data_IF_681900574256
#
_entry.id   IF_681900574256
#
_cell.length_a   1.000
_cell.length_b   1.000
_cell.length_c   1.000
_cell.angle_alpha   90.00
_cell.angle_beta   90.00
_cell.angle_gamma   90.00
#
_symmetry.space_group_name_H-M   'P 1'
#
loop_
_entity.id
_entity.type
_entity.pdbx_description
1 polymer ?
#
# COMPACT_ATOMS: atom_id res chain seq x y z
N UNK A 1 -23.21 -1.34 19.69
CA UNK A 1 -23.25 -0.47 18.37
C UNK A 1 -21.60 0.29 17.96
N UNK A 2 -20.96 0.67 19.47
CA UNK A 2 -19.61 1.25 18.32
C UNK A 2 -18.58 0.37 17.96
N UNK A 3 -18.32 -1.24 18.20
CA UNK A 3 -18.42 -2.26 17.72
C UNK A 3 -18.12 -2.61 16.21
N UNK A 4 -19.47 -2.40 16.05
CA UNK A 4 -19.85 -2.86 14.18
C UNK A 4 -19.85 -1.27 14.03
N UNK A 5 -19.73 -0.35 13.63
CA UNK A 5 -19.06 0.70 13.59
C UNK A 5 -17.47 0.84 13.29
N UNK A 6 -16.94 -0.15 13.90
CA UNK A 6 -15.38 0.36 14.13
C UNK A 6 -14.98 -1.34 13.09
N UNK A 7 -15.42 -2.02 13.06
CA UNK A 7 -15.71 -3.05 12.24
C UNK A 7 -15.98 -2.90 10.20
N UNK A 8 -17.01 -2.27 10.33
CA UNK A 8 -17.57 -1.82 9.08
C UNK A 8 -16.35 -0.63 8.66
N UNK A 9 -15.98 0.28 9.64
CA UNK A 9 -15.11 1.41 9.14
C UNK A 9 -13.98 0.36 8.53
N UNK A 10 -13.19 -0.97 8.97
CA UNK A 10 -12.18 -1.22 9.00
C UNK A 10 -12.03 -2.38 7.60
N UNK A 11 -13.50 -3.06 7.02
CA UNK A 11 -14.02 -3.51 6.29
C UNK A 11 -14.00 -3.08 5.06
N UNK A 12 -14.39 -1.41 5.31
CA UNK A 12 -14.73 -0.56 4.30
C UNK A 12 -13.25 -0.20 3.45
N UNK A 13 -12.74 -0.07 4.45
CA UNK A 13 -11.20 0.62 3.97
C UNK A 13 -9.99 -0.46 3.75
N UNK A 14 -10.33 -1.66 3.95
CA UNK A 14 -9.93 -2.69 3.12
C UNK A 14 -10.24 -2.61 1.68
N UNK A 15 -11.84 -3.29 1.73
CA UNK A 15 -12.12 -3.50 0.55
C UNK A 15 -12.05 -2.54 -0.29
N UNK A 16 -11.53 -1.07 0.16
CA UNK A 16 -11.10 -0.30 -1.12
C UNK A 16 -10.13 0.04 -1.83
N UNK A 17 -8.93 -0.64 -0.68
CA UNK A 17 -8.00 -0.73 -1.21
C UNK A 17 -7.26 -2.25 -2.05
N UNK A 18 -8.21 -3.33 -1.44
CA UNK A 18 -8.65 -4.42 -2.71
C UNK A 18 -9.36 -4.08 -3.72
N UNK A 19 -10.10 -2.96 -3.71
CA UNK A 19 -10.78 -2.69 -5.28
C UNK A 19 -9.94 -1.84 -6.50
N UNK A 20 -8.70 -0.59 -5.40
CA UNK A 20 -8.22 -0.22 -6.01
C UNK A 20 -7.00 -1.41 -7.04
N UNK A 21 -6.69 -2.59 -5.64
CA UNK A 21 -5.29 -2.61 -6.16
C UNK A 21 -5.80 -4.13 -7.22
N UNK A 22 -7.10 -4.75 -6.97
CA UNK A 22 -7.93 -5.52 -8.32
C UNK A 22 -7.66 -5.08 -9.91
N UNK A 23 -7.44 -3.68 -9.95
CA UNK A 23 -7.09 -2.98 -11.39
C UNK A 23 -5.41 -3.38 -11.98
N UNK A 24 -5.11 -3.64 -11.05
CA UNK A 24 -3.49 -4.64 -11.46
C UNK A 24 -3.52 -5.67 -11.00
N UNK A 25 -4.42 -6.19 -10.88
CA UNK A 25 -4.40 -7.80 -10.43
C UNK A 25 -3.82 -8.23 -8.54
N UNK A 26 -3.42 -7.00 -8.22
CA UNK A 26 -3.22 -7.13 -6.86
C UNK A 26 -4.48 -6.77 -6.17
N UNK A 27 -5.36 -7.67 -6.28
CA UNK A 27 -6.72 -8.55 -5.15
C UNK A 27 -6.15 -9.32 -4.07
N UNK A 28 -4.70 -9.48 -3.45
CA UNK A 28 -4.29 -9.86 -2.58
C UNK A 28 -5.02 -9.87 -0.96
N UNK A 29 -5.31 -8.94 -0.63
CA UNK A 29 -5.90 -8.40 0.34
C UNK A 29 -7.86 -9.32 0.97
N UNK A 30 -8.60 -9.72 -0.33
CA UNK A 30 -9.35 -10.00 -0.21
C UNK A 30 -9.81 -11.23 -0.71
N UNK A 31 -8.77 -11.62 -1.59
CA UNK A 31 -8.74 -12.47 -2.48
C UNK A 31 -8.79 -13.99 -2.21
N UNK A 32 -9.44 -15.17 -2.53
CA UNK A 32 -9.17 -16.54 -1.86
C UNK A 32 -8.31 -17.02 -2.31
N UNK A 33 -6.57 -17.25 -1.56
CA UNK A 33 -5.41 -17.38 -1.74
C UNK A 33 -5.15 -18.69 -2.11
N UNK A 34 -6.54 -19.57 -2.68
CA UNK A 34 -6.12 -21.12 -3.32
C UNK A 34 -6.54 -20.49 -4.97
N UNK A 35 -6.79 -19.30 -4.98
CA UNK A 35 -7.19 -19.37 -6.91
C UNK A 35 -5.57 -18.90 -7.43
N UNK A 36 -5.65 -19.45 -8.37
CA UNK A 36 -4.38 -18.70 -9.37
C UNK A 36 -4.68 -17.39 -9.46
N UNK A 37 -3.69 -16.27 -10.01
CA UNK A 37 -2.77 -15.60 -10.11
C UNK A 37 -4.42 -14.97 -11.30
N UNK A 38 -4.78 -13.61 -11.16
CA UNK A 38 -5.66 -12.64 -11.47
C UNK A 38 -5.17 -12.52 -13.17
N UNK A 39 -6.16 -12.55 -14.66
CA UNK A 39 -5.59 -11.75 -15.52
C UNK A 39 -4.49 -10.73 -15.39
N UNK A 40 -4.89 -9.93 -14.59
CA UNK A 40 -4.44 -8.54 -14.37
C UNK A 40 -3.07 -8.83 -13.89
N UNK A 41 -2.90 -9.62 -12.95
CA UNK A 41 -1.18 -10.16 -12.44
C UNK A 41 -0.68 -10.36 -13.38
N UNK A 42 -0.95 -11.44 -14.14
CA UNK A 42 0.06 -12.04 -15.38
C UNK A 42 0.52 -10.70 -16.25
N UNK A 43 -0.57 -10.06 -16.58
CA UNK A 43 -0.55 -8.45 -17.08
C UNK A 43 0.85 -7.53 -16.24
N UNK A 44 0.49 -7.56 -14.81
CA UNK A 44 1.71 -6.79 -14.71
C UNK A 44 2.99 -7.19 -14.41
N UNK A 45 3.17 -8.80 -14.43
CA UNK A 45 4.33 -9.14 -14.32
C UNK A 45 4.89 -9.27 -16.18
N UNK A 46 3.87 -9.51 -16.98
CA UNK A 46 4.56 -9.24 -18.28
C UNK A 46 5.36 -7.98 -18.54
N UNK A 47 4.46 -6.89 -17.66
CA UNK A 47 5.02 -5.56 -18.14
C UNK A 47 6.17 -5.12 -17.39
N UNK A 48 6.59 -5.46 -16.39
CA UNK A 48 7.61 -5.19 -15.27
C UNK A 48 8.40 -6.31 -16.36
N UNK A 49 8.35 -7.77 -17.13
CA UNK A 49 9.41 -8.10 -17.90
C UNK A 49 9.75 -7.06 -19.20
N UNK A 50 8.52 -6.44 -19.68
CA UNK A 50 8.84 -6.12 -20.90
C UNK A 50 10.10 -4.61 -20.88
N UNK A 51 9.67 -3.90 -19.88
CA UNK A 51 9.95 -2.71 -19.42
C UNK A 51 11.31 -2.66 -19.03
N UNK A 52 11.91 -3.96 -18.34
CA UNK A 52 13.14 -4.35 -17.93
C UNK A 52 13.98 -4.35 -19.13
N UNK A 53 13.29 -5.43 -20.03
CA UNK A 53 13.77 -5.18 -21.29
C UNK A 53 13.95 -4.05 -22.12
N UNK A 54 12.99 -3.25 -22.19
CA UNK A 54 12.95 -1.46 -23.00
C UNK A 54 14.03 -1.07 -22.15
N UNK A 55 14.05 -0.93 -20.96
CA UNK A 55 15.23 0.46 -20.12
C UNK A 55 16.81 -0.71 -20.41
N UNK A 56 17.02 -2.08 -20.45
CA UNK A 56 18.22 -2.07 -20.33
C UNK A 56 18.68 -1.88 -21.76
N UNK A 57 17.64 -1.88 -23.22
CA UNK A 57 17.70 -1.75 -23.98
C UNK A 57 18.21 -0.40 -24.45
N UNK A 58 17.45 0.80 -23.44
CA UNK A 58 17.44 1.93 -23.64
C UNK A 58 18.93 2.77 -22.99
N UNK A 59 19.02 1.75 -22.10
CA UNK A 59 20.86 2.19 -21.32
C UNK A 59 22.06 2.03 -21.94
N UNK A 60 21.62 0.89 -23.37
CA UNK A 60 22.72 0.58 -24.40
C UNK A 60 22.84 2.14 -25.43
N UNK A 61 21.10 2.02 -25.92
CA UNK A 61 21.15 3.50 -27.09
C UNK A 61 21.56 4.34 -26.61
N UNK A 62 21.48 5.01 -25.09
CA UNK A 62 21.66 6.29 -24.71
C UNK A 62 22.70 6.76 -24.10
N UNK A 63 23.86 5.41 -23.66
CA UNK A 63 25.05 5.48 -23.38
C UNK A 63 25.80 6.26 -23.50
N UNK A 64 26.13 7.05 -24.52
CA UNK A 64 26.87 8.36 -24.84
C UNK A 64 26.28 9.61 -24.24
N UNK A 65 24.93 9.22 -24.40
CA UNK A 65 24.21 10.86 -23.23
C UNK A 65 24.05 10.31 -22.15
N UNK A 66 25.15 11.27 -21.06
CA UNK A 66 24.98 10.88 -19.73
C UNK A 66 23.41 11.60 -18.93
N UNK A 67 22.98 12.52 -19.28
CA UNK A 67 21.91 12.79 -19.35
C UNK A 67 20.36 12.56 -19.67
N UNK A 68 20.39 11.63 -20.76
CA UNK A 68 19.20 10.62 -20.77
C UNK A 68 19.69 9.24 -20.33
N UNK A 69 20.53 8.99 -20.28
CA UNK A 69 21.45 7.90 -19.31
C UNK A 69 21.17 7.99 -17.66
N UNK A 70 21.01 9.03 -16.96
CA UNK A 70 21.04 9.42 -15.86
C UNK A 70 19.10 9.23 -15.58
N UNK A 71 18.30 9.96 -16.66
CA UNK A 71 17.19 9.34 -16.45
C UNK A 71 16.98 8.27 -16.91
N UNK A 72 17.01 7.48 -17.55
CA UNK A 72 16.94 6.09 -17.66
C UNK A 72 17.67 4.87 -16.42
N UNK A 73 18.16 5.26 -15.59
CA UNK A 73 18.65 5.08 -14.51
C UNK A 73 17.71 5.10 -13.13
N UNK A 74 17.22 6.08 -13.06
CA UNK A 74 15.88 6.53 -12.36
C UNK A 74 15.16 5.69 -12.36
N UNK A 75 14.69 5.81 -13.95
CA UNK A 75 13.33 4.72 -13.78
C UNK A 75 13.31 3.24 -13.99
N UNK A 76 14.63 2.66 -13.94
CA UNK A 76 14.84 1.37 -13.53
C UNK A 76 15.00 1.41 -12.30
N UNK A 77 15.71 2.21 -11.59
CA UNK A 77 15.17 2.27 -10.12
C UNK A 77 14.18 2.41 -9.71
N UNK A 78 12.90 2.94 -9.99
CA UNK A 78 11.60 2.99 -9.72
C UNK A 78 10.87 1.69 -10.67
N UNK A 79 11.37 1.00 -11.49
CA UNK A 79 10.95 0.16 -11.70
C UNK A 79 11.37 -1.37 -10.66
N UNK A 80 12.71 -1.00 -10.47
CA UNK A 80 13.13 -2.59 -9.09
C UNK A 80 11.98 -2.34 -8.15
N UNK A 81 11.98 -0.87 -7.31
CA UNK A 81 11.34 -0.81 -6.42
C UNK A 81 9.71 -1.30 -6.64
N UNK A 82 9.16 -1.14 -7.65
CA UNK A 82 7.88 -1.75 -8.05
C UNK A 82 7.88 -3.21 -8.50
N UNK A 83 8.70 -3.64 -8.49
CA UNK A 83 9.18 -5.36 -8.72
C UNK A 83 9.11 -6.11 -7.95
N UNK A 84 10.18 -5.61 -6.67
CA UNK A 84 10.03 -5.85 -5.17
C UNK A 84 8.50 -5.73 -4.53
N UNK A 85 8.34 -4.84 -4.68
CA UNK A 85 6.70 -4.52 -4.31
C UNK A 85 5.90 -5.42 -4.58
N UNK A 86 5.87 -5.30 -5.97
CA UNK A 86 4.89 -6.50 -6.89
C UNK A 86 5.16 -7.75 -6.26
N UNK A 87 6.17 -8.16 -5.96
CA UNK A 87 6.68 -9.23 -5.70
C UNK A 87 6.44 -9.85 -4.06
N UNK A 88 6.30 -9.01 -3.16
CA UNK A 88 5.96 -9.14 -2.20
C UNK A 88 4.26 -9.38 -1.93
N UNK A 89 3.34 -8.34 -2.85
CA UNK A 89 2.42 -8.86 -2.78
C UNK A 89 1.88 -9.88 -3.07
N UNK A 90 2.59 -10.64 -3.88
CA UNK A 90 1.84 -11.75 -4.90
C UNK A 90 2.38 -13.18 -4.16
N UNK A 91 3.47 -12.81 -3.16
CA UNK A 91 4.18 -14.41 -2.26
C UNK A 91 3.46 -14.07 -1.22
N UNK A 92 2.90 -13.02 -0.79
CA UNK A 92 2.39 -12.71 0.37
C UNK A 92 1.28 -12.61 1.05
N UNK A 93 0.07 -13.43 0.23
CA UNK A 93 -1.10 -12.98 0.75
C UNK A 93 -1.81 -13.39 1.98
N UNK A 94 -1.26 -14.53 2.30
CA UNK A 94 -1.19 -15.09 3.47
C UNK A 94 -0.99 -14.08 4.86
N UNK A 95 -0.03 -13.45 5.12
CA UNK A 95 0.24 -12.86 6.05
C UNK A 95 -0.76 -11.36 5.91
N UNK A 96 -1.01 -11.06 4.58
CA UNK A 96 -2.25 -9.79 4.74
C UNK A 96 -3.48 -10.29 5.54
N UNK A 97 -4.08 -11.44 4.90
CA UNK A 97 -4.91 -12.46 5.25
C UNK A 97 -4.90 -12.30 7.44
N UNK A 98 -3.67 -13.10 7.46
CA UNK A 98 -3.65 -12.85 9.10
C UNK A 98 -3.74 -11.51 9.82
N UNK A 99 -2.90 -10.70 9.08
CA UNK A 99 -2.95 -9.46 9.89
C UNK A 99 -4.66 -9.09 9.65
N UNK A 100 -5.28 -8.91 8.78
CA UNK A 100 -6.56 -8.71 9.03
C UNK A 100 -7.62 -9.40 9.42
N UNK A 101 -7.39 -10.62 9.66
CA UNK A 101 -8.24 -11.43 10.88
C UNK A 101 -7.31 -11.19 12.24
N UNK A 102 -6.32 -10.78 12.40
CA UNK A 102 -5.88 -10.19 14.15
C UNK A 102 -6.39 -8.73 14.18
N UNK A 103 -6.43 -8.22 13.42
CA UNK A 103 -7.22 -6.64 13.52
C UNK A 103 -8.27 -6.75 13.77
N UNK A 104 -9.20 -7.92 13.31
CA UNK A 104 -10.98 -8.09 13.43
C UNK A 104 -11.23 -8.54 15.42
N UNK A 105 -10.12 -9.34 15.32
CA UNK A 105 -10.34 -10.11 17.06
C UNK A 105 -9.67 -9.03 17.64
N UNK A 106 -8.77 -8.30 17.59
CA UNK A 106 -8.13 -7.02 18.46
C UNK A 106 -9.62 -5.94 18.50
N UNK A 107 -10.65 -5.48 17.41
CA UNK A 107 -12.12 -5.14 17.85
C UNK A 107 -12.46 -5.53 18.27
N UNK A 108 -13.48 -6.66 18.46
CA UNK A 108 -13.66 -7.44 18.84
C UNK A 108 -13.53 -7.56 20.08
N UNK A 109 -12.26 -8.29 20.30
CA UNK A 109 -11.58 -7.98 22.31
C UNK A 109 -12.17 -6.69 22.92
N UNK A 110 -11.77 -5.57 21.96
CA UNK A 110 -11.69 -4.13 22.33
C UNK A 110 -13.49 -3.90 23.27
N UNK A 111 -14.39 -4.06 22.28
CA UNK A 111 -15.69 -3.93 22.21
C UNK A 111 -16.94 -3.34 23.27
N UNK A 112 -15.97 -4.08 24.20
CA UNK A 112 -17.19 -4.18 25.35
C UNK A 112 -16.66 -2.86 26.46
N UNK A 113 -15.15 -2.23 26.22
CA UNK A 113 -14.71 -0.78 26.80
C UNK A 113 -15.07 0.34 25.79
N UNK A 114 -15.99 1.34 26.36
CA UNK A 114 -15.99 2.24 25.52
C UNK A 114 -14.79 3.18 24.94
N UNK A 115 -14.14 3.48 26.30
CA UNK A 115 -13.06 4.57 25.84
C UNK A 115 -12.17 4.09 25.20
N UNK A 116 -11.36 2.55 25.28
CA UNK A 116 -10.53 2.01 24.47
C UNK A 116 -11.15 1.74 23.25
N UNK A 117 -12.53 1.60 23.16
CA UNK A 117 -13.42 1.83 21.43
C UNK A 117 -13.11 2.52 20.87
N UNK A 118 -13.19 3.84 21.43
CA UNK A 118 -13.08 5.39 20.67
C UNK A 118 -11.90 6.00 20.36
N UNK A 119 -10.78 5.02 21.14
CA UNK A 119 -9.16 5.42 20.77
C UNK A 119 -8.76 4.31 19.33
N UNK A 120 -9.60 3.20 19.55
CA UNK A 120 -9.35 2.10 18.27
C UNK A 120 -9.94 2.98 17.05
N UNK A 121 -10.88 3.06 17.15
CA UNK A 121 -11.94 4.34 16.29
C UNK A 121 -11.37 5.56 15.61
N UNK A 122 -10.55 6.26 16.72
CA UNK A 122 -9.60 7.42 15.97
C UNK A 122 -8.62 6.60 15.09
N UNK A 123 -7.99 5.77 15.84
CA UNK A 123 -6.66 4.65 14.53
C UNK A 123 -7.34 4.37 13.29
N UNK A 124 -8.79 3.79 12.92
CA UNK A 124 -8.96 3.39 12.06
C UNK A 124 -9.54 4.84 10.95
N UNK A 125 -10.28 5.39 11.95
CA UNK A 125 -10.37 6.74 10.99
C UNK A 125 -9.25 7.24 10.18
N UNK A 126 -7.95 7.17 11.00
CA UNK A 126 -6.55 7.93 10.70
C UNK A 126 -6.16 6.78 9.30
N UNK A 127 -6.57 5.78 9.48
CA UNK A 127 -5.96 5.01 8.67
C UNK A 127 -6.55 5.42 6.98
N UNK A 128 -8.20 5.33 7.40
CA UNK A 128 -8.67 6.18 5.74
C UNK A 128 -8.33 7.00 5.64
N UNK A 129 -8.03 7.88 6.41
CA UNK A 129 -7.68 9.22 6.30
C UNK A 129 -6.10 9.26 5.16
N UNK A 130 -5.48 8.26 5.82
CA UNK A 130 -4.45 8.63 4.92
C UNK A 130 -4.08 7.49 3.67
N UNK A 131 -5.18 6.36 3.83
CA UNK A 131 -5.61 5.81 2.38
C UNK A 131 -5.61 6.62 1.45
N UNK A 132 -6.62 7.61 2.05
CA UNK A 132 -6.99 8.74 0.83
C UNK A 132 -6.02 10.08 0.64
N UNK A 133 -5.04 9.92 1.46
CA UNK A 133 -4.05 10.79 0.90
C UNK A 133 -2.90 9.98 0.14
N UNK A 134 -2.54 8.74 0.24
CA UNK A 134 -2.18 8.03 -0.29
C UNK A 134 -2.41 8.37 -1.91
N UNK A 135 -3.48 7.60 -2.25
CA UNK A 135 -4.16 7.56 -3.47
C UNK A 135 -4.11 9.05 -3.97
N UNK A 136 -5.31 9.86 -3.08
CA UNK A 136 -4.93 11.22 -4.13
C UNK A 136 -3.24 11.67 -4.67
N UNK A 137 -2.54 11.39 -3.72
CA UNK A 137 -0.90 12.39 -4.06
C UNK A 137 -0.14 11.11 -4.95
N UNK A 138 -0.49 10.22 -5.34
CA UNK A 138 -0.11 9.35 -6.13
C UNK A 138 -0.59 9.32 -7.51
N UNK A 139 -1.77 9.81 -7.75
CA UNK A 139 -3.26 10.19 -8.72
C UNK A 139 -2.19 11.37 -9.26
N UNK A 140 -2.28 12.87 -8.27
CA UNK A 140 -1.84 13.59 -8.49
C UNK A 140 -0.34 13.82 -9.14
N UNK A 141 0.79 12.84 -9.07
CA UNK A 141 1.92 12.94 -8.95
C UNK A 141 2.03 12.49 -10.35
N UNK A 142 1.37 11.42 -10.32
CA UNK A 142 1.34 10.75 -12.00
C UNK A 142 0.97 11.65 -13.43
N UNK A 143 -0.57 12.49 -12.37
CA UNK A 143 -1.43 13.53 -13.76
C UNK A 143 -0.13 15.08 -13.84
N UNK A 144 0.31 15.04 -13.09
CA UNK A 144 1.83 16.61 -13.58
C UNK A 144 2.54 15.70 -14.55
N UNK A 145 3.08 14.91 -14.02
CA UNK A 145 4.18 13.73 -15.13
C UNK A 145 3.80 13.83 -16.21
N UNK A 146 2.29 13.51 -16.85
CA UNK A 146 1.23 13.41 -18.27
C UNK A 146 1.77 14.47 -18.69
N UNK A 147 0.96 15.37 -17.69
CA UNK A 147 0.91 17.08 -18.16
C UNK A 147 2.41 17.60 -18.86
N UNK A 148 2.91 17.38 -17.31
CA UNK A 148 4.58 17.98 -18.20
C UNK A 148 5.15 17.51 -19.03
N UNK A 149 5.01 16.39 -19.26
CA UNK A 149 5.73 15.55 -20.44
C UNK A 149 4.67 16.25 -21.85
N UNK A 150 3.86 16.20 -21.85
CA UNK A 150 2.94 16.78 -22.91
C UNK A 150 3.49 18.11 -23.27
N UNK A 151 3.39 19.36 -22.14
CA UNK A 151 3.72 20.41 -22.31
C UNK A 151 4.90 20.97 -22.93
N UNK A 152 6.11 20.24 -22.01
CA UNK A 152 7.10 20.53 -22.92
C UNK A 152 7.36 19.64 -24.08
N UNK A 153 6.89 18.60 -24.62
CA UNK A 153 7.11 17.95 -25.95
C UNK A 153 6.43 19.27 -26.62
N UNK A 154 5.07 19.76 -26.62
CA UNK A 154 4.84 20.84 -27.26
C UNK A 154 5.44 21.95 -27.50
N UNK A 155 6.15 23.06 -25.98
CA UNK A 155 7.04 24.05 -25.81
C UNK A 155 7.98 23.87 -26.59
N UNK A 156 8.76 22.77 -26.65
CA UNK A 156 10.38 22.27 -27.43
C UNK A 156 9.94 22.00 -28.69
N UNK A 157 8.85 21.40 -28.93
CA UNK A 157 9.01 20.98 -30.45
C UNK A 157 9.78 20.30 -30.13
N UNK A 158 9.99 18.63 -29.35
CA UNK A 158 10.79 18.00 -29.51
C UNK A 158 9.77 16.72 -28.76
N UNK A 159 10.36 15.92 -29.04
CA UNK A 159 9.65 14.73 -28.78
C UNK A 159 9.55 14.08 -27.28
N UNK A 160 9.41 14.66 -26.61
CA UNK A 160 9.98 14.15 -24.81
C UNK A 160 9.01 12.54 -24.52
N UNK A 161 10.12 11.74 -23.99
CA UNK A 161 9.74 10.91 -23.05
C UNK A 161 9.32 10.72 -21.87
N UNK A 162 7.98 10.54 -21.49
CA UNK A 162 7.44 10.46 -19.62
C UNK A 162 8.52 9.60 -19.03
N UNK A 163 9.00 8.49 -19.65
CA UNK A 163 9.23 7.61 -18.76
C UNK A 163 11.02 7.43 -19.43
N UNK A 164 11.97 7.00 -18.74
CA UNK A 164 13.25 7.09 -19.10
C UNK A 164 13.61 5.86 -20.05
N UNK A 165 12.23 5.48 -20.99
CA UNK A 165 12.89 4.47 -21.84
C UNK A 165 11.99 4.04 -23.38
N UNK A 166 12.51 3.55 -23.99
CA UNK A 166 12.15 3.62 -25.60
C UNK A 166 11.71 2.08 -25.76
N UNK A 167 10.77 1.90 -26.76
CA UNK A 167 10.62 0.79 -27.06
C UNK A 167 11.29 0.45 -28.13
N UNK A 168 11.99 -1.23 -27.92
CA UNK A 168 12.80 -1.90 -29.30
C UNK A 168 12.09 -1.68 -30.14
N UNK A 169 12.90 -1.63 -31.71
CA UNK A 169 12.57 -1.23 -32.82
C UNK A 169 11.72 -0.68 -33.45
N UNK A 170 11.17 0.36 -32.31
CA UNK A 170 10.76 1.78 -32.82
C UNK A 170 11.32 3.22 -32.52
N UNK A 171 11.24 3.94 -33.67
CA UNK A 171 11.38 5.05 -33.51
C UNK A 171 10.81 6.34 -33.00
N UNK A 172 11.37 6.67 -31.79
CA UNK A 172 10.25 6.94 -30.90
C UNK A 172 10.50 8.50 -31.46
N UNK A 173 11.48 8.95 -32.51
CA UNK A 173 11.41 10.28 -32.51
C UNK A 173 10.30 10.79 -33.72
N UNK A 174 10.03 9.58 -35.13
CA UNK A 174 8.94 9.72 -35.47
C UNK A 174 7.65 8.73 -35.52
N UNK A 175 6.78 9.40 -36.00
CA UNK A 175 5.50 8.61 -36.51
C UNK A 175 5.47 7.49 -36.93
N UNK A 176 4.89 6.37 -36.66
CA UNK A 176 3.38 6.38 -35.01
C UNK A 176 4.32 6.24 -34.03
N UNK A 177 6.02 5.45 -34.07
CA UNK A 177 6.59 5.07 -32.99
C UNK A 177 6.74 5.82 -31.26
N UNK A 178 6.65 7.24 -31.87
CA UNK A 178 6.60 8.12 -30.34
C UNK A 178 5.07 7.98 -29.63
N UNK A 179 4.01 7.58 -30.27
CA UNK A 179 2.88 7.82 -30.14
C UNK A 179 2.46 6.50 -29.53
N UNK A 180 3.19 4.88 -29.85
CA UNK A 180 3.29 4.35 -29.52
C UNK A 180 4.02 3.82 -27.86
N UNK A 181 5.30 4.31 -27.73
CA UNK A 181 6.19 4.61 -27.01
C UNK A 181 5.72 5.11 -25.22
N UNK A 182 4.42 6.78 -25.88
CA UNK A 182 4.38 7.17 -24.96
C UNK A 182 2.57 6.38 -24.56
N UNK A 183 2.15 5.75 -25.12
CA UNK A 183 1.04 4.45 -24.54
C UNK A 183 1.51 3.68 -23.82
N UNK A 184 2.68 2.97 -24.53
CA UNK A 184 3.24 2.08 -23.09
C UNK A 184 3.54 2.81 -22.11
N UNK A 185 4.21 3.63 -22.13
CA UNK A 185 4.83 4.43 -20.74
C UNK A 185 3.54 5.10 -19.61
N UNK A 186 2.10 5.61 -20.16
CA UNK A 186 1.03 5.76 -20.04
C UNK A 186 0.53 4.11 -19.15
N UNK A 187 0.39 3.17 -19.85
CA UNK A 187 -0.10 2.24 -19.24
C UNK A 187 0.83 1.50 -18.28
N UNK A 188 2.34 1.87 -18.45
CA UNK A 188 2.97 1.17 -17.50
C UNK A 188 2.93 2.54 -16.09
N UNK A 189 2.90 3.34 -16.27
CA UNK A 189 2.85 4.57 -15.25
C UNK A 189 1.35 4.24 -14.26
N UNK A 190 0.40 4.13 -15.37
CA UNK A 190 -0.97 3.57 -14.58
C UNK A 190 -0.87 2.51 -13.49
N UNK A 191 -0.54 1.67 -14.13
CA UNK A 191 -0.09 0.41 -13.59
C UNK A 191 1.00 0.59 -12.04
N UNK A 192 1.47 0.97 -12.27
CA UNK A 192 2.49 1.34 -11.04
C UNK A 192 2.20 1.93 -10.17
N UNK A 193 1.23 3.09 -10.48
CA UNK A 193 0.80 3.89 -9.27
C UNK A 193 -0.58 3.20 -8.26
N UNK A 194 -1.00 2.11 -9.38
CA UNK A 194 -2.47 1.45 -8.94
C UNK A 194 -1.27 0.51 -7.65
N UNK A 195 -0.42 -0.36 -7.74
CA UNK A 195 0.08 -1.03 -7.43
C UNK A 195 0.86 -0.43 -6.03
N UNK A 196 1.21 0.57 -6.17
CA UNK A 196 1.85 1.47 -5.30
C UNK A 196 1.00 1.88 -4.23
N UNK A 197 -0.10 2.36 -4.70
CA UNK A 197 -1.40 2.96 -3.69
C UNK A 197 -1.64 1.60 -2.71
N UNK A 198 -2.04 0.64 -3.65
CA UNK A 198 -2.16 -0.55 -2.76
C UNK A 198 -1.20 -1.16 -1.84
N UNK A 199 -0.17 -0.98 -2.29
CA UNK A 199 0.70 -1.62 -1.49
C UNK A 199 0.92 -0.63 -0.07
N UNK A 200 0.91 0.60 -0.20
CA UNK A 200 1.50 2.00 0.65
C UNK A 200 0.42 1.53 1.45
N UNK A 201 -0.91 1.95 1.09
CA UNK A 201 -1.96 2.03 2.14
C UNK A 201 -1.87 0.56 2.68
N UNK A 202 -1.49 -0.60 2.50
CA UNK A 202 -1.79 -1.73 3.08
C UNK A 202 -0.52 -1.88 4.33
N UNK A 203 0.74 -1.02 3.66
CA UNK A 203 1.59 -1.03 4.88
C UNK A 203 1.52 0.01 6.02
N UNK A 204 1.14 1.25 5.38
CA UNK A 204 0.62 2.32 6.49
C UNK A 204 0.12 2.21 7.45
N UNK A 205 -1.29 1.64 6.27
CA UNK A 205 -2.38 1.67 7.19
C UNK A 205 -2.54 0.25 8.39
N UNK A 206 -1.95 -0.56 8.25
CA UNK A 206 -1.56 -1.79 9.30
C UNK A 206 -0.36 -1.30 9.93
N UNK A 207 0.89 -0.56 10.09
CA UNK A 207 1.41 0.38 10.49
C UNK A 207 0.29 1.18 11.99
N UNK A 208 -0.54 2.29 11.14
CA UNK A 208 -1.29 3.36 12.23
C UNK A 208 -2.09 2.32 13.28
N UNK A 209 -2.77 1.19 12.32
CA UNK A 209 -3.48 0.29 13.06
C UNK A 209 -2.81 -0.18 14.63
N UNK A 210 -1.70 -0.86 14.40
CA UNK A 210 -0.86 -1.46 15.35
C UNK A 210 -0.26 -0.33 16.25
N UNK A 211 -0.23 0.77 15.55
CA UNK A 211 0.63 2.02 16.66
C UNK A 211 -0.83 2.40 17.92
N UNK A 212 -2.06 2.17 16.90
CA UNK A 212 -3.29 2.19 17.60
C UNK A 212 -3.65 1.67 19.09
N UNK A 213 -3.26 0.36 18.61
CA UNK A 213 -3.10 -0.66 19.33
C UNK A 213 -2.59 -0.68 20.61
N UNK A 214 -0.97 -0.29 20.38
CA UNK A 214 0.05 0.26 21.29
C UNK A 214 -0.68 0.73 22.29
N UNK A 215 -1.16 2.45 21.85
CA UNK A 215 -1.76 3.46 22.61
C UNK A 215 -2.78 3.00 23.44
N UNK A 216 -4.00 2.18 22.82
CA UNK A 216 -5.11 1.54 23.92
C UNK A 216 -4.41 0.12 24.84
N UNK A 217 -3.33 -0.32 24.58
CA UNK A 217 -2.20 -1.11 25.69
C UNK A 217 -1.69 0.04 26.75
N UNK A 218 -1.54 0.86 26.28
CA UNK A 218 -1.10 2.20 27.38
C UNK A 218 -2.56 2.08 28.55
N UNK A 219 -3.38 1.98 28.27
CA UNK A 219 -4.94 2.40 29.03
C UNK A 219 -5.09 0.66 29.81
N UNK A 220 -4.68 0.10 29.19
CA UNK A 220 -4.47 -1.28 29.94
C UNK A 220 -3.40 -1.32 31.25
N UNK A 221 -2.62 -1.50 30.68
CA UNK A 221 -1.31 -1.04 32.04
C UNK A 221 -1.82 0.19 33.01
N UNK A 222 -2.42 1.37 32.61
CA UNK A 222 -2.70 2.54 33.57
C UNK A 222 -3.65 1.96 34.47
N UNK A 223 -4.67 1.21 34.35
CA UNK A 223 -5.96 0.55 34.78
C UNK A 223 -5.68 -0.60 35.25
N UNK A 224 -4.62 -1.17 35.28
CA UNK A 224 -3.61 -2.06 35.81
C UNK A 224 -3.37 -1.81 37.12
N UNK A 225 -2.28 -0.79 36.96
CA UNK A 225 -1.61 0.39 37.75
C UNK A 225 -2.59 1.23 39.00
N UNK A 226 -3.95 1.54 38.40
CA UNK A 226 -4.55 1.79 39.36
C UNK A 226 -5.05 0.87 40.42
N UNK A 227 -5.30 -0.43 39.82
CA UNK A 227 -5.87 -1.70 40.76
C UNK A 227 -4.66 -2.29 41.89
N UNK A 228 -3.56 -1.63 41.62
CA UNK A 228 -2.33 -2.00 42.38
C UNK A 228 -2.59 -1.33 43.29
N UNK A 229 -2.44 0.13 42.82
CA UNK A 229 -2.03 1.08 44.06
C UNK A 229 -2.94 1.59 44.68
N UNK A 230 -4.76 1.71 44.29
CA UNK A 230 -5.98 2.47 45.04
C UNK A 230 -6.30 1.46 45.94
N UNK A 231 -6.20 0.23 45.82
CA UNK A 231 -6.34 -1.02 46.96
C UNK A 231 -5.21 -2.02 47.45
N UNK A 232 -5.28 -1.71 49.47
CA UNK A 232 -4.29 -2.84 49.64
C UNK A 232 -5.59 -3.99 50.28
N UNK A 233 -6.52 -3.62 49.79
CA UNK A 233 -7.34 -5.10 49.58
C UNK A 233 -8.00 -5.60 48.23
N UNK A 234 -7.35 -6.62 48.03
CA UNK A 234 -7.91 -6.69 46.33
C UNK A 234 -9.38 -7.24 46.72
N UNK A 235 -10.34 -6.55 46.23
CA UNK A 235 -11.49 -6.67 45.90
C UNK A 235 -12.21 -7.37 44.93
N UNK A 236 -11.69 -7.72 43.97
CA UNK A 236 -11.80 -8.51 42.74
C UNK A 236 -10.67 -9.27 42.07
N UNK A 237 -10.37 -10.35 42.61
CA UNK A 237 -9.31 -11.28 41.68
C UNK A 237 -9.54 -11.45 40.33
N UNK A 238 -10.81 -11.22 40.12
CA UNK A 238 -11.23 -11.75 38.51
C UNK A 238 -11.01 -10.52 37.78
N UNK A 239 -11.10 -9.69 37.66
CA UNK A 239 -10.94 -8.30 37.07
C UNK A 239 -9.27 -8.17 37.26
N UNK A 240 -8.54 -8.56 38.08
CA UNK A 240 -7.55 -8.35 37.93
C UNK A 240 -6.75 -9.84 37.02
N UNK A 241 -6.84 -10.84 37.01
CA UNK A 241 -6.51 -12.30 36.15
C UNK A 241 -7.08 -11.67 34.95
N UNK A 242 -8.33 -10.99 34.32
CA UNK A 242 -9.08 -10.76 33.26
C UNK A 242 -8.17 -9.56 32.97
N UNK A 243 -7.09 -8.70 33.61
CA UNK A 243 -6.17 -7.62 32.87
C UNK A 243 -4.93 -8.37 32.92
N UNK A 244 -4.61 -9.18 34.07
CA UNK A 244 -2.81 -9.92 33.57
C UNK A 244 -3.22 -10.70 32.15
N UNK A 245 -4.14 -11.35 32.26
CA UNK A 245 -4.84 -12.52 30.91
C UNK A 245 -4.62 -11.68 29.56
N UNK A 246 -5.59 -10.25 29.72
CA UNK A 246 -5.28 -9.08 28.38
C UNK A 246 -3.75 -8.53 28.14
N UNK A 247 -3.18 -8.70 29.24
CA UNK A 247 -2.09 -8.21 28.99
C UNK A 247 -1.02 -9.55 28.14
N UNK A 248 -0.52 -10.23 28.85
CA UNK A 248 -0.09 -11.36 28.53
C UNK A 248 -0.63 -12.13 27.32
N UNK A 249 -1.56 -12.28 26.96
CA UNK A 249 -2.27 -12.77 25.91
C UNK A 249 -1.98 -11.44 24.73
N UNK A 250 -1.66 -10.10 24.62
CA UNK A 250 -1.16 -9.26 24.20
C UNK A 250 0.19 -9.05 24.10
N UNK A 251 1.14 -9.45 24.91
CA UNK A 251 2.39 -9.35 24.81
C UNK A 251 2.94 -10.60 23.62
N UNK A 252 2.07 -11.73 23.87
CA UNK A 252 2.52 -12.56 22.99
C UNK A 252 2.49 -12.67 21.32
N UNK A 253 1.92 -11.42 20.80
CA UNK A 253 1.46 -10.84 20.10
C UNK A 253 2.30 -9.75 19.34
N UNK A 254 2.94 -9.47 19.92
CA UNK A 254 4.20 -8.46 19.43
C UNK A 254 5.43 -9.25 19.01
#
# INVERSE_FOLDING_TARGET
MIIHKNRDLYENTVELVNKVGALAGVDFLLRNIKKPITFWGYTTWILIGFTTVCNLYSMFYFRDNWLHLAFILTTFGLLSAFAIKAYVVFKSPFYAHDIIAEVFKIIDRIGDEREKCEEMQKGLKRFDLIFRMIKTSYIVVSAVMFVFTFVISIYEKKKTLLVGYIVPFLNYEKFPGYEINIICNMLQAYISVIVFIAFDAFYFGHLFIACSHNLVMIHYVRDFNKFVNEDGEIVDEKELRSALLLLSLNNRVI
#
